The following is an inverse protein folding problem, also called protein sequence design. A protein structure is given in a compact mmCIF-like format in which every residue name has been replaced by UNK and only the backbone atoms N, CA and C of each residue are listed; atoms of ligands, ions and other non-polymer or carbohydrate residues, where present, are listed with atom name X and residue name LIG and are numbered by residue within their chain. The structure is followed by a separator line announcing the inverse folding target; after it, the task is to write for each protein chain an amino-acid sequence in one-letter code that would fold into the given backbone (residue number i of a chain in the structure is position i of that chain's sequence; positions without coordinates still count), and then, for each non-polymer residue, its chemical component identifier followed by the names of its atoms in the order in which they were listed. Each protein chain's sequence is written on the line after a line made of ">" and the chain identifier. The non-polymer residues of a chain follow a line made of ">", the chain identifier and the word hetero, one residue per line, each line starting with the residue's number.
data_IF_764028539608
#
_entry.id   IF_764028539608
#
_cell.length_a   1.000
_cell.length_b   1.000
_cell.length_c   1.000
_cell.angle_alpha   90.00
_cell.angle_beta   90.00
_cell.angle_gamma   90.00
#
_symmetry.space_group_name_H-M   'P 1'
#
loop_
_entity.id
_entity.type
_entity.pdbx_description
1 polymer ?
#
# COMPACT_ATOMS: atom_id res chain seq x y z
N UNK A 1 37.33 21.55 -22.74
CA UNK A 1 36.64 21.62 -22.10
C UNK A 1 34.69 21.81 -22.16
N UNK A 2 34.57 20.84 -21.80
CA UNK A 2 32.60 20.37 -22.42
C UNK A 2 32.34 19.95 -21.72
N UNK A 3 31.51 21.02 -20.70
CA UNK A 3 30.57 20.76 -19.88
C UNK A 3 29.14 19.50 -20.00
N UNK A 4 29.59 18.43 -19.50
CA UNK A 4 28.68 17.34 -19.15
C UNK A 4 27.41 18.34 -18.51
N UNK A 5 26.20 18.83 -18.74
CA UNK A 5 24.99 19.08 -18.36
C UNK A 5 24.30 17.61 -18.00
N UNK A 6 24.36 16.67 -17.10
CA UNK A 6 23.58 16.03 -16.50
C UNK A 6 22.18 16.02 -16.40
N UNK A 7 21.21 16.39 -17.44
CA UNK A 7 20.11 16.17 -17.13
C UNK A 7 19.55 14.87 -16.65
N UNK A 8 19.21 15.01 -14.90
CA UNK A 8 18.57 13.44 -14.47
C UNK A 8 16.86 13.27 -15.02
N UNK A 9 17.08 12.53 -16.00
CA UNK A 9 15.75 12.22 -16.53
C UNK A 9 14.59 11.33 -15.48
N UNK A 10 13.86 12.63 -14.51
CA UNK A 10 13.30 12.38 -13.27
C UNK A 10 12.06 11.92 -14.43
N UNK A 11 11.45 10.79 -13.60
CA UNK A 11 10.53 10.01 -14.01
C UNK A 11 9.60 11.11 -13.48
N UNK A 12 7.87 10.57 -14.41
CA UNK A 12 6.65 11.59 -13.70
C UNK A 12 6.45 10.70 -12.25
N UNK A 13 7.00 10.07 -11.91
CA UNK A 13 6.62 9.82 -10.29
C UNK A 13 7.14 10.46 -9.48
N UNK A 14 8.70 10.85 -9.39
CA UNK A 14 9.92 11.57 -8.93
C UNK A 14 9.21 13.28 -9.22
N UNK A 15 8.83 13.22 -9.73
CA UNK A 15 8.09 14.42 -10.55
C UNK A 15 6.47 14.89 -9.01
N UNK A 16 5.70 13.60 -9.28
CA UNK A 16 4.51 14.22 -8.67
C UNK A 16 5.48 13.94 -6.71
N UNK A 17 5.95 12.69 -6.52
CA UNK A 17 6.51 12.59 -5.06
C UNK A 17 7.19 14.38 -4.86
N UNK A 18 7.99 14.80 -5.59
CA UNK A 18 8.89 16.37 -5.40
C UNK A 18 7.43 17.34 -5.31
N UNK A 19 6.47 16.97 -5.74
CA UNK A 19 5.30 18.12 -5.97
C UNK A 19 4.94 17.78 -4.53
N UNK A 20 4.40 17.07 -4.04
CA UNK A 20 3.82 16.48 -2.80
C UNK A 20 4.99 17.03 -1.41
N UNK A 21 5.69 16.91 -1.80
CA UNK A 21 7.25 16.88 -0.91
C UNK A 21 7.20 18.94 -0.72
N UNK A 22 7.06 19.01 -2.10
CA UNK A 22 7.29 20.58 -2.29
C UNK A 22 6.16 21.60 -1.42
N UNK A 23 5.01 20.37 -1.52
CA UNK A 23 3.40 21.44 -0.97
C UNK A 23 3.51 20.93 0.22
N UNK A 24 3.84 20.35 0.87
CA UNK A 24 4.18 20.00 2.50
C UNK A 24 4.89 21.06 3.09
N UNK A 25 6.81 21.19 2.24
CA UNK A 25 7.37 22.27 2.61
C UNK A 25 7.16 23.59 2.87
N UNK A 26 6.45 24.07 1.82
CA UNK A 26 5.78 25.33 2.31
C UNK A 26 4.78 25.65 3.19
N UNK A 27 3.98 24.58 3.25
CA UNK A 27 3.20 24.43 4.60
C UNK A 27 3.72 24.24 6.02
N UNK A 28 5.27 23.79 6.17
CA UNK A 28 5.74 23.93 7.22
C UNK A 28 5.92 25.67 8.38
N UNK A 29 5.72 26.84 6.89
CA UNK A 29 5.93 27.78 7.01
C UNK A 29 4.69 28.34 8.26
N UNK A 30 3.51 27.27 7.42
CA UNK A 30 1.75 27.83 8.11
C UNK A 30 1.41 27.44 9.12
N UNK A 31 2.14 25.88 9.21
CA UNK A 31 1.78 25.24 10.66
C UNK A 31 2.58 25.43 11.79
N UNK A 32 3.73 26.18 11.53
CA UNK A 32 4.55 26.68 12.85
C UNK A 32 3.77 27.37 14.26
N UNK A 33 2.30 27.38 14.21
CA UNK A 33 1.83 28.01 15.05
C UNK A 33 0.86 27.15 15.86
N UNK A 34 0.42 25.84 15.68
CA UNK A 34 -0.37 25.08 16.23
C UNK A 34 0.45 23.53 16.65
N UNK A 35 0.35 23.82 18.37
CA UNK A 35 1.38 22.15 18.87
C UNK A 35 0.41 21.14 18.91
N UNK A 36 1.43 19.98 18.59
CA UNK A 36 0.57 18.73 18.43
C UNK A 36 0.12 18.24 19.88
N UNK A 37 -1.01 17.90 19.44
CA UNK A 37 -1.99 17.29 20.76
C UNK A 37 -2.12 15.74 20.04
N UNK A 38 -1.68 14.72 20.57
CA UNK A 38 -2.78 13.16 20.62
C UNK A 38 -2.73 12.45 19.54
N UNK A 39 -1.82 11.74 19.30
CA UNK A 39 -1.46 10.29 18.32
C UNK A 39 -2.32 9.18 19.37
N UNK A 40 -3.48 9.25 18.87
CA UNK A 40 -4.06 8.06 19.07
C UNK A 40 -3.37 7.02 18.54
N UNK A 41 -2.46 5.98 19.21
CA UNK A 41 -2.04 5.06 18.87
C UNK A 41 -2.93 3.98 18.47
N UNK A 42 -2.95 3.35 16.92
CA UNK A 42 -3.54 1.97 16.89
C UNK A 42 -2.88 0.67 17.37
N UNK A 43 -2.89 0.78 18.69
CA UNK A 43 -1.85 -0.24 19.35
C UNK A 43 -2.72 -0.95 19.22
N UNK A 44 -2.75 -2.46 18.12
CA UNK A 44 -3.28 -4.00 18.53
C UNK A 44 -2.45 -4.38 19.95
N UNK A 45 -2.95 -4.24 20.79
CA UNK A 45 -2.58 -4.94 22.13
C UNK A 45 -4.03 -4.50 22.87
N UNK A 46 -4.79 -5.72 23.82
CA UNK A 46 -5.58 -5.41 24.79
C UNK A 46 -4.74 -5.20 25.95
N UNK A 47 -4.83 -3.47 26.59
CA UNK A 47 -4.61 -3.23 27.86
C UNK A 47 -5.67 -2.07 28.13
N UNK A 48 -6.74 -2.86 29.23
CA UNK A 48 -7.31 -1.64 29.39
C UNK A 48 -6.70 -0.92 30.71
N UNK A 49 -6.92 0.81 30.08
CA UNK A 49 -6.66 1.83 31.19
C UNK A 49 -7.71 2.55 31.83
N UNK A 50 -7.32 2.21 32.45
CA UNK A 50 -8.46 3.36 33.54
C UNK A 50 -9.05 5.07 32.88
N UNK A 51 -10.38 5.27 33.31
CA UNK A 51 -10.73 6.67 32.90
C UNK A 51 -10.34 7.06 34.06
N UNK A 52 -9.28 8.52 33.58
CA UNK A 52 -9.58 9.76 34.69
C UNK A 52 -10.37 10.55 33.34
N UNK A 53 -11.15 11.22 34.18
CA UNK A 53 -11.68 12.43 33.65
C UNK A 53 -11.21 13.75 33.52
N UNK A 54 -10.74 14.23 32.52
CA UNK A 54 -10.85 16.17 32.26
C UNK A 54 -10.17 16.09 31.31
N UNK A 55 -11.17 15.96 29.51
CA UNK A 55 -11.03 16.89 28.72
C UNK A 55 -11.94 17.59 27.82
N UNK A 56 -12.01 18.75 27.64
CA UNK A 56 -12.97 19.66 26.85
C UNK A 56 -13.15 19.00 25.67
N UNK A 57 -14.25 18.60 24.92
CA UNK A 57 -13.80 18.54 23.73
C UNK A 57 -12.87 18.51 22.66
N UNK A 58 -12.09 18.12 22.00
CA UNK A 58 -11.54 18.15 21.14
C UNK A 58 -12.53 16.91 20.14
N UNK A 59 -12.71 18.00 18.57
CA UNK A 59 -13.50 16.81 17.92
C UNK A 59 -12.73 16.19 17.45
N UNK A 60 -12.52 14.83 17.42
CA UNK A 60 -11.99 13.02 16.29
C UNK A 60 -12.38 13.22 15.18
N UNK A 61 -11.73 14.49 14.79
CA UNK A 61 -11.65 14.22 13.43
C UNK A 61 -10.17 13.76 12.94
N UNK A 62 -10.52 12.72 12.04
CA UNK A 62 -9.06 11.85 11.38
C UNK A 62 -7.92 12.94 10.71
N UNK A 63 -7.27 13.28 10.89
CA UNK A 63 -6.07 13.76 9.85
C UNK A 63 -5.74 13.37 8.95
N UNK A 64 -4.87 14.51 8.04
CA UNK A 64 -4.46 13.50 6.75
C UNK A 64 -3.18 12.49 7.19
N UNK A 65 -2.75 12.72 8.33
CA UNK A 65 -1.41 11.48 9.22
C UNK A 65 -2.09 10.39 9.69
N UNK A 66 -3.40 10.29 10.10
CA UNK A 66 -3.95 8.88 10.00
C UNK A 66 -4.54 8.35 9.10
N UNK A 67 -4.80 9.24 8.28
CA UNK A 67 -4.92 8.59 6.83
C UNK A 67 -4.35 7.88 6.13
N UNK A 68 -2.94 8.77 6.75
CA UNK A 68 -1.56 8.09 5.14
C UNK A 68 -0.71 6.84 6.16
N UNK A 69 -1.06 6.65 7.40
CA UNK A 69 -0.69 5.91 8.43
C UNK A 69 -1.85 4.50 8.32
N UNK A 70 -2.81 4.47 8.42
CA UNK A 70 -3.57 3.84 7.51
C UNK A 70 -3.21 2.87 6.29
N UNK A 71 -3.12 4.12 5.32
CA UNK A 71 -2.63 3.70 3.88
C UNK A 71 -1.73 2.50 3.97
N UNK A 72 -0.17 3.43 5.14
CA UNK A 72 0.88 2.86 5.21
C UNK A 72 0.80 1.01 5.94
N UNK A 73 -0.62 1.13 6.75
CA UNK A 73 -0.23 -0.28 7.12
C UNK A 73 -0.58 -1.15 6.08
N UNK A 74 -1.78 -0.98 5.08
CA UNK A 74 -1.61 -2.40 3.82
C UNK A 74 -0.56 -2.42 3.11
N UNK A 75 -0.04 -0.62 2.55
CA UNK A 75 1.38 -1.05 1.77
C UNK A 75 2.37 -2.29 2.69
N UNK A 76 2.10 -1.87 3.96
CA UNK A 76 3.55 -2.31 4.57
C UNK A 76 3.22 -4.23 4.38
N UNK A 77 1.80 -4.46 4.76
CA UNK A 77 1.39 -5.88 4.50
C UNK A 77 1.36 -6.23 3.06
N UNK A 78 1.43 -5.68 1.76
CA UNK A 78 1.53 -5.99 0.61
C UNK A 78 3.25 -5.87 -0.34
N UNK A 79 3.61 -5.12 0.61
CA UNK A 79 5.36 -5.34 0.13
C UNK A 79 5.77 -6.26 1.29
N UNK A 80 5.59 -6.57 2.12
CA UNK A 80 5.72 -7.99 3.09
C UNK A 80 5.20 -9.30 2.35
N UNK A 81 4.22 -9.06 2.02
CA UNK A 81 3.58 -9.87 1.31
C UNK A 81 4.23 -10.71 0.12
N UNK A 82 4.45 -9.35 -0.76
CA UNK A 82 5.40 -10.09 -2.03
C UNK A 82 6.64 -10.39 -1.85
N UNK A 83 7.40 -9.61 -0.90
CA UNK A 83 8.59 -10.21 -0.32
C UNK A 83 9.15 -11.58 0.61
N UNK A 84 7.73 -11.97 0.94
CA UNK A 84 7.30 -13.27 1.52
C UNK A 84 7.67 -14.39 0.67
N UNK A 85 7.14 -14.30 -0.59
CA UNK A 85 6.34 -15.18 -1.50
C UNK A 85 7.40 -15.10 -3.01
N UNK A 86 7.95 -14.07 -3.69
CA UNK A 86 8.66 -13.82 -4.81
C UNK A 86 10.29 -14.04 -4.61
N UNK A 87 10.80 -15.11 -4.94
CA UNK A 87 12.21 -15.11 -4.77
C UNK A 87 13.29 -13.98 -5.15
N UNK A 88 12.73 -13.57 -6.44
CA UNK A 88 13.33 -12.10 -6.99
C UNK A 88 13.68 -11.31 -5.75
N UNK A 89 12.51 -11.32 -5.07
CA UNK A 89 12.72 -9.96 -3.42
C UNK A 89 12.72 -10.62 -2.35
N UNK A 90 13.53 -11.60 -2.48
CA UNK A 90 14.08 -12.74 -0.96
C UNK A 90 13.14 -13.64 -0.56
N UNK A 91 11.70 -13.69 -1.32
CA UNK A 91 11.04 -15.28 -0.90
C UNK A 91 10.93 -15.85 -1.55
N UNK A 92 10.39 -16.75 -1.35
CA UNK A 92 10.15 -18.41 -1.67
C UNK A 92 9.68 -18.75 -3.34
N UNK A 93 9.14 -18.52 -3.72
CA UNK A 93 8.87 -18.81 -5.49
C UNK A 93 9.59 -18.14 -6.15
N UNK A 94 10.17 -19.18 -7.18
CA UNK A 94 10.91 -18.72 -7.99
C UNK A 94 10.23 -18.70 -9.58
N UNK A 95 10.82 -17.82 -10.46
CA UNK A 95 10.56 -17.87 -12.36
C UNK A 95 9.65 -19.29 -12.67
N UNK A 96 10.15 -19.88 -12.30
CA UNK A 96 10.29 -21.60 -12.77
C UNK A 96 8.93 -21.85 -12.20
N UNK A 97 8.88 -21.86 -10.80
CA UNK A 97 7.63 -22.29 -10.21
C UNK A 97 6.31 -21.30 -10.63
N UNK A 98 6.73 -20.21 -10.59
CA UNK A 98 5.27 -19.53 -11.30
C UNK A 98 4.79 -19.69 -12.29
N UNK A 99 5.77 -20.15 -12.98
CA UNK A 99 5.48 -19.69 -14.90
C UNK A 99 5.52 -21.48 -15.64
N UNK A 100 5.14 -21.89 -14.66
CA UNK A 100 4.95 -23.99 -14.44
C UNK A 100 4.24 -24.45 -13.85
N UNK A 101 3.21 -23.50 -13.06
CA UNK A 101 2.02 -23.76 -12.63
C UNK A 101 0.68 -24.21 -12.99
N UNK A 102 0.18 -25.21 -12.70
CA UNK A 102 -0.86 -26.31 -12.99
C UNK A 102 -1.43 -24.90 -13.43
N UNK A 103 -2.37 -23.98 -12.87
CA UNK A 103 -3.38 -22.72 -13.02
C UNK A 103 -3.19 -22.24 -14.35
N UNK A 104 -1.98 -22.30 -14.78
CA UNK A 104 -1.45 -21.75 -15.99
C UNK A 104 -1.57 -23.05 -17.11
N UNK A 105 -1.45 -23.69 -17.01
CA UNK A 105 -2.14 -24.63 -18.21
C UNK A 105 -2.20 -24.31 -19.38
N UNK A 106 -3.81 -23.48 -19.36
CA UNK A 106 -4.49 -23.18 -20.33
C UNK A 106 -3.71 -22.03 -21.25
N UNK A 107 -2.52 -21.62 -20.50
CA UNK A 107 -2.15 -20.15 -21.25
C UNK A 107 -0.83 -20.62 -22.25
N UNK A 108 -0.46 -19.63 -23.33
CA UNK A 108 0.31 -20.17 -24.32
C UNK A 108 1.81 -20.05 -23.26
N UNK A 109 2.68 -20.71 -23.99
CA UNK A 109 4.37 -20.14 -22.98
C UNK A 109 4.55 -18.80 -23.24
N UNK A 110 3.88 -18.30 -23.86
CA UNK A 110 4.52 -16.54 -24.21
C UNK A 110 3.80 -15.95 -23.43
N UNK A 111 2.41 -15.93 -22.78
CA UNK A 111 1.45 -15.26 -22.15
C UNK A 111 2.25 -15.79 -20.51
N UNK A 112 2.72 -16.37 -20.14
CA UNK A 112 3.16 -17.57 -18.78
C UNK A 112 4.72 -16.73 -18.66
N UNK A 113 5.23 -16.43 -19.41
CA UNK A 113 6.97 -16.38 -19.37
C UNK A 113 7.03 -14.76 -18.90
N UNK A 114 5.99 -13.65 -18.99
CA UNK A 114 6.06 -12.19 -18.45
C UNK A 114 5.49 -12.05 -16.99
N UNK A 115 5.01 -13.89 -16.03
CA UNK A 115 4.38 -13.05 -15.35
C UNK A 115 5.41 -12.99 -14.34
N UNK A 116 6.19 -13.82 -13.77
CA UNK A 116 6.60 -13.76 -12.84
C UNK A 116 7.46 -12.08 -12.69
N UNK A 117 7.84 -11.38 -13.53
CA UNK A 117 8.27 -10.63 -14.05
C UNK A 117 7.43 -9.33 -13.16
N UNK A 118 6.24 -9.43 -13.93
CA UNK A 118 4.79 -8.76 -13.52
C UNK A 118 4.83 -8.55 -12.52
N UNK A 119 4.74 -10.10 -11.18
CA UNK A 119 4.72 -9.54 -10.05
C UNK A 119 6.09 -8.93 -9.47
N UNK A 120 7.06 -9.32 -9.88
CA UNK A 120 8.26 -8.56 -9.44
C UNK A 120 7.68 -7.43 -9.52
N UNK A 121 7.60 -6.69 -10.71
CA UNK A 121 7.53 -5.10 -10.84
C UNK A 121 6.27 -4.79 -9.61
N UNK A 122 4.95 -5.57 -9.30
CA UNK A 122 4.08 -5.14 -8.44
C UNK A 122 4.71 -5.39 -7.00
N UNK A 123 5.54 -6.11 -6.18
CA UNK A 123 5.94 -5.97 -4.91
C UNK A 123 7.28 -4.63 -5.36
N UNK A 124 7.63 -4.36 -6.40
CA UNK A 124 8.64 -3.17 -6.40
C UNK A 124 7.82 -1.89 -6.05
N UNK A 125 6.77 -1.85 -6.68
CA UNK A 125 6.12 -0.69 -6.53
C UNK A 125 5.25 -0.75 -4.97
N UNK A 126 5.10 -2.03 -4.38
CA UNK A 126 4.73 -1.65 -2.63
C UNK A 126 5.29 -1.58 -1.83
N UNK A 127 6.52 -1.85 -2.84
CA UNK A 127 8.26 -1.39 -1.60
C UNK A 127 7.97 0.38 -2.03
N UNK A 128 7.98 1.04 -3.02
CA UNK A 128 8.27 2.66 -3.12
C UNK A 128 6.94 2.98 -2.50
N UNK A 129 5.96 2.66 -2.64
CA UNK A 129 4.40 3.12 -1.88
C UNK A 129 4.37 3.42 -0.37
N UNK A 130 5.59 1.57 0.21
CA UNK A 130 5.83 2.13 1.73
C UNK A 130 7.08 3.64 1.74
N UNK A 131 8.04 3.44 1.61
CA UNK A 131 9.19 4.18 1.48
C UNK A 131 8.13 5.97 1.07
N UNK A 132 7.30 6.21 0.50
CA UNK A 132 6.88 7.37 0.10
C UNK A 132 6.10 7.72 1.02
N UNK A 133 5.04 7.11 1.62
CA UNK A 133 4.25 7.39 2.82
C UNK A 133 4.81 7.60 3.69
N UNK A 134 5.96 6.55 4.55
CA UNK A 134 7.06 7.21 5.29
C UNK A 134 7.39 8.53 5.70
N UNK A 135 8.27 8.91 3.91
CA UNK A 135 8.23 9.80 3.92
C UNK A 135 7.87 11.38 3.86
N UNK A 136 6.35 11.28 3.32
CA UNK A 136 5.24 12.38 3.70
C UNK A 136 4.77 12.36 4.73
N UNK A 137 4.52 11.24 5.45
CA UNK A 137 4.09 11.25 7.35
C UNK A 137 5.00 11.69 7.83
N UNK A 138 6.10 11.72 7.79
CA UNK A 138 7.38 12.31 8.30
C UNK A 138 7.49 13.84 8.12
N UNK A 139 7.32 14.26 7.03
CA UNK A 139 7.15 15.48 6.42
C UNK A 139 6.45 16.21 7.17
N UNK A 140 4.79 15.95 6.76
CA UNK A 140 3.66 16.32 7.91
C UNK A 140 4.30 16.20 9.59
N UNK A 141 5.44 16.17 10.14
CA UNK A 141 5.56 15.98 11.09
C UNK A 141 5.31 14.61 12.00
N UNK A 142 4.29 13.71 11.71
CA UNK A 142 3.54 12.48 11.85
C UNK A 142 5.01 11.53 12.38
N UNK A 143 4.63 10.45 12.79
CA UNK A 143 5.30 9.75 12.91
C UNK A 143 4.61 7.83 12.17
N UNK A 144 5.54 7.52 11.19
CA UNK A 144 4.91 6.31 10.15
C UNK A 144 4.19 5.23 11.10
N UNK A 145 3.31 4.11 11.07
CA UNK A 145 3.28 3.23 11.60
C UNK A 145 4.24 1.98 11.54
N UNK A 146 4.79 1.33 12.35
CA UNK A 146 5.87 0.78 12.22
C UNK A 146 5.44 -1.14 11.48
N UNK A 147 5.81 -1.69 10.67
CA UNK A 147 5.81 -2.54 10.14
C UNK A 147 5.80 -3.85 10.53
N UNK A 148 4.53 -4.55 11.07
CA UNK A 148 3.79 -5.46 12.18
C UNK A 148 4.48 -7.12 11.20
N UNK A 149 4.64 -8.05 12.06
CA UNK A 149 5.09 -9.12 11.78
C UNK A 149 3.90 -9.88 11.48
N UNK A 150 3.88 -10.67 10.29
CA UNK A 150 2.92 -11.19 8.96
C UNK A 150 3.33 -13.14 9.24
N UNK A 151 1.92 -13.41 8.59
CA UNK A 151 1.88 -15.07 8.82
C UNK A 151 0.55 -15.36 7.52
N UNK A 152 1.26 -15.45 6.01
CA UNK A 152 0.66 -15.34 5.21
C UNK A 152 -0.22 -16.99 4.44
N UNK A 153 0.80 -18.03 5.36
CA UNK A 153 0.17 -19.15 4.90
C UNK A 153 1.03 -20.02 3.44
N UNK A 154 0.98 -18.90 2.45
CA UNK A 154 0.90 -19.21 1.45
C UNK A 154 2.12 -19.93 0.36
N UNK A 155 3.23 -20.29 1.28
CA UNK A 155 4.06 -20.78 0.71
C UNK A 155 3.71 -22.51 0.64
N UNK A 156 3.24 -23.06 -0.25
CA UNK A 156 2.95 -24.45 -0.67
C UNK A 156 3.79 -25.01 -1.86
N UNK A 157 4.32 -26.50 -1.38
CA UNK A 157 5.49 -26.81 -2.27
C UNK A 157 5.07 -26.84 -3.82
N UNK A 158 5.65 -26.32 -4.59
CA UNK A 158 5.14 -26.30 -6.23
C UNK A 158 3.85 -25.62 -6.62
N UNK A 159 3.07 -25.50 -5.36
CA UNK A 159 1.79 -25.00 -5.83
C UNK A 159 1.13 -23.38 -5.34
N UNK A 160 1.61 -22.34 -6.41
CA UNK A 160 1.71 -20.94 -5.62
C UNK A 160 0.31 -20.59 -5.80
N UNK A 161 -1.01 -21.36 -5.68
CA UNK A 161 -2.52 -20.69 -6.23
C UNK A 161 -2.49 -20.25 -4.79
N UNK A 162 -2.72 -20.75 -3.32
CA UNK A 162 -2.94 -19.63 -2.24
C UNK A 162 -1.87 -17.93 -2.59
N UNK A 163 -1.30 -18.07 -3.32
CA UNK A 163 -0.39 -16.55 -3.16
C UNK A 163 -1.01 -15.90 -4.34
N UNK A 164 -1.75 -16.39 -5.25
CA UNK A 164 -2.28 -16.03 -6.28
C UNK A 164 -3.79 -15.61 -5.73
N UNK A 165 -4.58 -15.94 -5.60
CA UNK A 165 -5.66 -15.98 -4.46
C UNK A 165 -5.60 -15.31 -3.20
N UNK A 166 -4.22 -14.91 -2.35
CA UNK A 166 -4.20 -14.42 -1.32
C UNK A 166 -3.39 -12.49 -2.48
N UNK A 167 -2.68 -12.56 -3.56
CA UNK A 167 -2.42 -11.31 -3.80
C UNK A 167 -3.69 -11.01 -4.50
N UNK A 168 -4.38 -11.41 -5.09
CA UNK A 168 -5.65 -10.77 -5.82
C UNK A 168 -6.84 -9.75 -4.77
N UNK A 169 -6.70 -10.95 -3.73
CA UNK A 169 -7.45 -10.51 -2.53
C UNK A 169 -6.62 -9.29 -1.91
N UNK A 170 -5.77 -8.76 -1.63
CA UNK A 170 -5.08 -8.04 -1.46
C UNK A 170 -4.81 -6.86 -1.32
N UNK A 171 -5.02 -7.16 -3.27
CA UNK A 171 -4.81 -5.65 -4.00
C UNK A 171 -6.12 -5.23 -4.68
N UNK A 172 -7.07 -6.23 -4.74
CA UNK A 172 -8.64 -5.39 -4.27
C UNK A 172 -8.83 -4.62 -3.21
N UNK A 173 -8.54 -5.10 -1.85
CA UNK A 173 -8.72 -4.24 -0.75
C UNK A 173 -8.25 -3.35 -1.16
N UNK A 174 -6.50 -3.24 -1.44
CA UNK A 174 -6.07 -1.67 -1.30
C UNK A 174 -7.06 -0.47 -2.48
N UNK A 175 -7.41 -1.21 -3.31
CA UNK A 175 -7.99 -0.40 -4.38
C UNK A 175 -9.12 -0.05 -3.26
N UNK A 176 -10.39 -0.69 -2.94
CA UNK A 176 -11.22 -0.37 -1.85
C UNK A 176 -10.72 0.59 -0.53
N UNK A 177 -9.42 0.32 0.51
CA UNK A 177 -9.29 0.98 0.93
C UNK A 177 -8.97 2.48 0.07
N UNK A 178 -8.01 3.14 -0.76
CA UNK A 178 -7.95 3.89 -1.23
C UNK A 178 -9.33 4.79 -1.79
N UNK A 179 -9.97 4.46 -2.39
CA UNK A 179 -11.58 4.68 -2.72
C UNK A 179 -12.06 5.16 -1.47
N UNK A 180 -11.99 4.23 -0.72
CA UNK A 180 -12.87 4.81 1.09
C UNK A 180 -12.19 5.56 1.64
N UNK A 181 -10.83 5.92 1.52
CA UNK A 181 -10.19 6.85 2.74
C UNK A 181 -10.12 8.04 1.60
N UNK A 182 -10.43 8.16 0.52
CA UNK A 182 -9.73 9.51 -0.13
C UNK A 182 -10.89 10.65 0.27
N UNK A 183 -12.23 10.73 0.46
CA UNK A 183 -12.67 11.22 1.21
C UNK A 183 -12.85 12.23 2.46
N UNK A 184 -11.28 11.62 3.22
CA UNK A 184 -11.21 11.75 5.17
C UNK A 184 -9.60 13.27 4.46
N UNK A 185 -9.50 12.47 3.32
CA UNK A 185 -8.50 13.68 2.61
C UNK A 185 -8.36 15.10 2.57
N UNK A 186 -7.73 15.79 3.10
CA UNK A 186 -8.17 17.46 3.15
C UNK A 186 -7.28 18.31 2.55
N UNK A 187 -6.07 17.82 2.61
CA UNK A 187 -5.00 18.00 1.78
C UNK A 187 -5.36 17.87 0.31
N UNK A 188 -5.41 18.85 -0.75
CA UNK A 188 -5.48 18.37 -2.50
C UNK A 188 -4.66 17.67 -2.82
N UNK A 189 -3.39 18.23 -2.32
CA UNK A 189 -1.80 17.29 -3.04
C UNK A 189 -1.97 16.12 -2.29
N UNK A 190 -2.09 16.00 -1.41
CA UNK A 190 -1.75 14.50 -0.66
C UNK A 190 -3.07 13.46 -1.43
N UNK A 191 -4.46 14.49 -1.45
CA UNK A 191 -5.58 13.74 -2.09
C UNK A 191 -4.99 13.01 -3.90
N UNK A 192 -4.84 14.42 -4.17
CA UNK A 192 -3.53 14.17 -6.08
C UNK A 192 -2.67 12.24 -5.96
N UNK A 193 -1.87 12.32 -4.72
CA UNK A 193 -1.14 11.44 -4.77
C UNK A 193 -1.33 10.66 -4.45
N UNK A 194 -2.61 10.02 -3.55
CA UNK A 194 -3.28 9.45 -2.98
C UNK A 194 -4.23 8.55 -4.45
N UNK A 195 -4.68 9.27 -5.06
CA UNK A 195 -5.25 9.04 -6.72
C UNK A 195 -4.17 8.66 -7.08
N UNK A 196 -3.03 8.82 -7.65
CA UNK A 196 -2.18 8.32 -8.19
C UNK A 196 -1.81 6.65 -7.95
N UNK A 197 -1.54 6.52 -6.58
CA UNK A 197 -1.40 5.07 -5.87
C UNK A 197 -2.70 3.79 -6.22
N UNK A 198 -4.15 4.77 -5.54
CA UNK A 198 -5.03 4.42 -6.17
C UNK A 198 -5.21 3.85 -7.71
N UNK A 199 -4.82 4.42 -8.59
CA UNK A 199 -4.61 4.12 -10.29
C UNK A 199 -3.78 2.72 -10.63
N UNK A 200 -2.35 2.54 -9.63
CA UNK A 200 -1.93 2.07 -9.93
C UNK A 200 -2.56 0.19 -9.20
N UNK A 201 -2.83 0.53 -7.79
CA UNK A 201 -3.64 -0.74 -7.26
C UNK A 201 -4.81 -0.92 -8.30
N UNK A 202 -5.69 -0.41 -8.72
CA UNK A 202 -6.41 -0.59 -9.69
C UNK A 202 -6.20 -1.56 -11.09
N UNK A 203 -4.17 -1.46 -11.85
CA UNK A 203 -3.80 -2.36 -12.53
C UNK A 203 -3.34 -4.07 -11.86
N UNK A 204 -2.91 -3.39 -10.71
CA UNK A 204 -2.36 -4.42 -9.72
C UNK A 204 -3.24 -5.49 -9.61
N UNK A 205 -4.86 -5.04 -8.99
CA UNK A 205 -6.17 -5.84 -9.11
C UNK A 205 -6.81 -6.66 -10.25
N UNK A 206 -6.86 -5.77 -11.56
CA UNK A 206 -7.09 -6.18 -12.69
C UNK A 206 -6.11 -7.41 -13.26
N UNK A 207 -4.79 -7.34 -13.11
CA UNK A 207 -3.89 -8.13 -13.36
C UNK A 207 -4.00 -9.62 -12.72
N UNK A 208 -3.91 -9.28 -10.85
CA UNK A 208 -4.54 -10.95 -10.47
C UNK A 208 -5.64 -10.97 -10.39
N UNK A 209 -6.85 -10.51 -10.40
CA UNK A 209 -8.15 -10.69 -11.29
C UNK A 209 -7.92 -11.67 -12.09
N UNK A 210 -7.38 -10.99 -13.45
CA UNK A 210 -7.14 -12.32 -14.80
C UNK A 210 -5.92 -13.39 -15.00
N UNK A 211 -5.15 -13.49 -13.76
CA UNK A 211 -4.34 -14.42 -13.94
C UNK A 211 -5.23 -15.34 -12.83
N UNK A 212 -6.25 -15.44 -11.74
CA UNK A 212 -6.94 -15.49 -11.09
C UNK A 212 -8.38 -16.22 -11.79
N UNK A 213 -8.64 -16.18 -13.08
CA UNK A 213 -9.17 -16.33 -13.85
C UNK A 213 -10.71 -15.61 -13.57
N UNK A 214 -10.90 -14.78 -12.61
CA UNK A 214 -12.15 -13.45 -11.98
C UNK A 214 -11.69 -12.57 -13.40
N UNK A 215 -12.79 -11.87 -13.35
CA UNK A 215 -13.50 -10.26 -14.36
C UNK A 215 -12.26 -9.31 -13.82
N UNK A 216 -11.37 -8.88 -15.05
CA UNK A 216 -10.37 -7.68 -14.85
C UNK A 216 -11.20 -6.47 -14.33
N UNK A 217 -12.08 -6.60 -14.85
CA UNK A 217 -13.28 -5.03 -14.74
C UNK A 217 -15.30 -5.76 -14.30
N UNK A 218 -14.89 -5.87 -12.86
CA UNK A 218 -15.98 -6.59 -12.84
C UNK A 218 -16.72 -5.45 -12.37
N UNK A 219 -16.62 -4.43 -12.31
CA UNK A 219 -17.89 -3.15 -12.17
C UNK A 219 -17.60 -2.08 -12.67
N UNK A 220 -18.50 -1.22 -13.20
CA UNK A 220 -17.85 0.27 -13.74
C UNK A 220 -17.71 1.17 -12.90
N UNK A 221 -17.84 1.27 -11.19
CA UNK A 221 -17.50 2.30 -10.10
C UNK A 221 -16.82 0.67 -9.09
N UNK A 222 -15.48 1.29 -8.79
CA UNK A 222 -15.29 0.07 -7.27
C UNK A 222 -15.87 0.58 -5.92
N UNK A 223 -16.02 -0.34 -5.55
CA UNK A 223 -16.35 -0.68 -4.32
C UNK A 223 -15.84 0.46 -3.03
N UNK A 224 -16.01 1.39 -2.23
CA UNK A 224 -14.95 2.38 -1.40
C UNK A 224 -15.71 1.18 0.04
N UNK A 225 -14.54 0.79 0.83
CA UNK A 225 -14.26 0.08 2.22
C UNK A 225 -14.17 1.13 3.02
N UNK A 226 -15.22 1.24 4.55
CA UNK A 226 -14.25 1.89 5.22
C UNK A 226 -12.73 1.17 5.71
N UNK A 227 -12.39 1.97 6.89
CA UNK A 227 -11.02 1.48 7.54
C UNK A 227 -11.51 0.29 8.18
N UNK A 228 -12.31 0.34 9.23
CA UNK A 228 -12.39 -0.75 9.94
C UNK A 228 -12.88 -2.08 9.29
N UNK A 229 -13.22 -1.55 7.86
CA UNK A 229 -13.56 -3.46 7.34
C UNK A 229 -12.25 -3.57 6.66
N UNK A 230 -11.49 -3.21 6.43
CA UNK A 230 -10.04 -2.93 5.52
C UNK A 230 -9.17 -3.72 6.64
N UNK A 231 -8.62 -3.14 7.65
CA UNK A 231 -8.31 -3.33 9.06
C UNK A 231 -8.92 -4.83 9.42
N UNK A 232 -10.21 -4.97 9.58
CA UNK A 232 -9.92 -6.41 9.52
C UNK A 232 -9.62 -7.78 8.69
N UNK A 233 -9.56 -6.92 7.42
CA UNK A 233 -8.64 -7.81 6.35
C UNK A 233 -7.34 -8.18 6.51
N UNK A 234 -6.94 -7.11 6.99
CA UNK A 234 -5.53 -6.95 7.37
C UNK A 234 -5.13 -7.67 9.02
N UNK A 235 -6.10 -7.46 9.55
CA UNK A 235 -5.63 -8.31 11.26
C UNK A 235 -5.29 -9.87 10.49
N UNK A 236 -5.99 -10.04 9.78
CA UNK A 236 -5.90 -11.74 9.54
C UNK A 236 -4.52 -12.21 8.88
N UNK A 237 -3.61 -11.84 8.98
CA UNK A 237 -2.21 -11.61 8.46
C UNK A 237 -1.15 -11.40 9.52
N UNK A 238 -1.73 -10.27 10.54
CA UNK A 238 -0.49 -9.86 11.47
C UNK A 238 -0.07 -11.39 12.12
N UNK A 239 1.07 -11.24 12.76
CA UNK A 239 1.20 -12.71 13.61
C UNK A 239 1.06 -12.32 15.38
N UNK A 240 0.63 -13.21 15.78
CA UNK A 240 -0.19 -13.30 17.34
C UNK A 240 1.41 -12.80 18.46
#
# INVERSE_FOLDING_TARGET
>A
MTDHDQSTDETPFDSAVRAVQDAVTSRRQFLAGSTAAGLGALAFGTSSVAADEHADGASDETTDVDVLNYALTLEHLEDAFYAHNLKSLGGYYSKETIVTADMFDHLPWGAREPIYGNLTDIGEHEAAHVETLEAIIEDLGGTPVEKAEYEFGTMQANNPTAFFETAMALENTGVAAYAGAAPSISNDDLLSAALSVHSVEARHAAYLNRLNGADPFPNAFDEAKSMDEVLEVASQFIAD
#
